data_IF_451536917078
#
_entry.id   IF_451536917078
#
_cell.length_a   1.000
_cell.length_b   1.000
_cell.length_c   1.000
_cell.angle_alpha   90.00
_cell.angle_beta   90.00
_cell.angle_gamma   90.00
#
_symmetry.space_group_name_H-M   'P 1'
#
loop_
_entity.id
_entity.type
_entity.pdbx_description
1 polymer ?
#
# COMPACT_ATOMS: atom_id res chain seq x y z
N UNK A 1 14.56 -4.73 22.29
CA UNK A 1 13.18 -5.22 22.26
C UNK A 1 12.80 -3.97 20.88
N UNK A 2 11.95 -3.80 19.77
CA UNK A 2 11.90 -3.05 18.57
C UNK A 2 10.49 -2.29 19.53
N UNK A 3 10.77 -0.77 19.26
CA UNK A 3 9.50 -0.14 19.15
C UNK A 3 8.08 -0.97 18.83
N UNK A 4 7.03 -0.38 19.50
CA UNK A 4 5.60 -1.39 18.53
C UNK A 4 4.82 -0.73 17.29
N UNK A 5 6.15 0.68 17.30
CA UNK A 5 5.60 1.35 15.95
C UNK A 5 6.46 0.40 14.62
N UNK A 6 7.75 -0.04 15.06
CA UNK A 6 8.64 -0.72 14.12
C UNK A 6 8.31 -2.39 13.58
N UNK A 7 7.94 -2.88 14.70
CA UNK A 7 7.44 -4.17 14.45
C UNK A 7 6.28 -5.04 14.46
N UNK A 8 6.00 -5.29 13.55
CA UNK A 8 4.51 -6.52 13.97
C UNK A 8 4.05 -7.30 14.71
N UNK A 9 3.36 -7.06 15.24
CA UNK A 9 2.98 -8.06 16.04
C UNK A 9 1.97 -9.14 15.55
N UNK A 10 2.21 -10.58 15.16
CA UNK A 10 1.32 -11.68 14.34
C UNK A 10 0.14 -11.91 15.50
N UNK A 11 -0.67 -11.71 14.81
CA UNK A 11 -2.44 -12.12 15.77
C UNK A 11 -2.12 -13.75 16.25
N UNK A 12 -2.91 -14.03 17.34
CA UNK A 12 -2.94 -15.21 18.23
C UNK A 12 -3.67 -16.15 17.16
N UNK A 13 -4.78 -15.46 16.33
CA UNK A 13 -5.44 -16.02 15.48
C UNK A 13 -4.78 -16.59 14.27
N UNK A 14 -3.48 -16.14 13.88
CA UNK A 14 -3.37 -16.60 12.75
C UNK A 14 -2.83 -17.69 12.45
N UNK A 15 -3.11 -18.51 11.71
CA UNK A 15 -2.52 -20.13 11.71
C UNK A 15 -2.30 -20.64 10.12
N UNK A 16 -1.79 -21.81 10.32
CA UNK A 16 -0.99 -22.14 9.01
C UNK A 16 -0.05 -21.45 8.41
N UNK A 17 0.66 -21.32 9.58
CA UNK A 17 1.89 -20.65 8.58
C UNK A 17 3.08 -21.79 8.89
N UNK A 18 3.80 -22.13 7.55
CA UNK A 18 5.14 -23.24 7.58
C UNK A 18 5.86 -21.64 7.35
N UNK A 19 7.24 -22.31 7.53
CA UNK A 19 8.65 -21.76 7.23
C UNK A 19 8.88 -22.31 6.10
N UNK A 20 9.52 -21.46 4.73
CA UNK A 20 10.35 -21.89 3.43
C UNK A 20 11.54 -21.69 3.74
N UNK A 21 12.46 -22.29 3.04
CA UNK A 21 13.76 -21.73 3.11
C UNK A 21 14.08 -21.23 1.64
N UNK A 22 14.55 -19.89 1.23
CA UNK A 22 14.87 -19.13 0.09
C UNK A 22 15.86 -18.58 0.12
N UNK A 23 17.19 -19.08 0.38
CA UNK A 23 18.60 -18.28 1.04
C UNK A 23 19.13 -18.67 -0.02
N UNK A 24 18.95 -19.55 -0.90
CA UNK A 24 19.91 -19.73 -1.62
C UNK A 24 19.27 -18.89 -3.09
N UNK A 25 18.15 -18.22 -2.99
CA UNK A 25 17.32 -17.17 -4.21
C UNK A 25 17.32 -16.07 -3.96
N UNK A 26 18.11 -15.69 -2.79
CA UNK A 26 18.52 -14.08 -2.07
C UNK A 26 19.71 -14.31 -1.83
N UNK A 27 20.79 -15.18 -2.24
CA UNK A 27 22.04 -15.05 -2.93
C UNK A 27 22.85 -13.95 -1.61
N UNK A 28 23.07 -14.48 -0.42
CA UNK A 28 23.49 -13.23 0.72
C UNK A 28 22.31 -11.78 0.65
N UNK A 29 21.70 -11.36 0.34
CA UNK A 29 21.01 -10.34 0.20
C UNK A 29 19.83 -10.24 1.43
N UNK A 30 19.85 -9.66 2.01
CA UNK A 30 19.14 -9.10 3.67
C UNK A 30 17.36 -9.50 2.64
N UNK A 31 16.58 -10.40 3.25
CA UNK A 31 14.92 -9.91 2.61
C UNK A 31 13.67 -10.57 3.24
N UNK A 32 13.01 -10.50 2.56
CA UNK A 32 11.49 -12.12 3.44
C UNK A 32 10.82 -11.83 2.32
N UNK A 33 10.52 -13.03 2.05
CA UNK A 33 8.77 -13.50 1.30
C UNK A 33 7.82 -14.17 1.84
N UNK A 34 6.81 -13.60 1.80
CA UNK A 34 5.53 -13.69 2.19
C UNK A 34 4.60 -14.18 1.12
N UNK A 35 4.42 -15.35 1.29
CA UNK A 35 3.18 -15.87 0.19
C UNK A 35 2.02 -16.34 1.30
N UNK A 36 0.44 -16.15 0.54
CA UNK A 36 -0.62 -16.64 1.15
C UNK A 36 -1.63 -17.20 0.09
N UNK A 37 -1.67 -18.84 0.43
CA UNK A 37 -2.36 -19.87 -0.29
C UNK A 37 -4.15 -19.11 -0.22
N UNK A 38 -4.79 -19.03 -0.72
CA UNK A 38 -6.24 -18.66 -0.31
C UNK A 38 -6.94 -19.82 -0.29
N UNK A 39 -6.70 -20.62 -1.34
CA UNK A 39 -7.30 -22.02 -1.38
C UNK A 39 -7.05 -23.07 -0.31
N UNK A 40 -6.50 -23.25 0.53
CA UNK A 40 -5.21 -23.76 1.60
C UNK A 40 -5.74 -22.70 3.23
N UNK A 41 -5.73 -21.85 2.77
CA UNK A 41 -5.84 -20.63 3.88
C UNK A 41 -4.75 -21.22 4.62
N UNK A 42 -3.22 -20.61 4.00
CA UNK A 42 -2.00 -21.09 4.60
C UNK A 42 -1.05 -19.96 4.08
N UNK A 43 -0.12 -19.91 5.09
CA UNK A 43 0.58 -18.81 4.90
C UNK A 43 1.82 -19.54 4.33
N UNK A 44 3.19 -18.99 4.10
CA UNK A 44 4.25 -19.38 3.69
C UNK A 44 5.89 -18.54 3.34
N UNK A 45 6.49 -18.42 4.39
CA UNK A 45 7.16 -17.24 4.75
C UNK A 45 8.47 -17.55 5.15
N UNK A 46 9.65 -16.82 4.10
CA UNK A 46 11.20 -17.44 4.56
C UNK A 46 11.03 -15.76 5.14
N UNK A 47 12.16 -15.94 6.44
CA UNK A 47 12.85 -15.07 7.03
C UNK A 47 11.80 -14.44 7.92
N UNK A 48 10.60 -14.43 9.13
CA UNK A 48 9.75 -14.74 9.34
C UNK A 48 10.18 -13.16 10.17
N UNK A 49 11.57 -13.01 10.63
CA UNK A 49 11.58 -11.99 11.67
C UNK A 49 11.70 -10.80 10.87
N UNK A 50 12.20 -10.51 9.68
CA UNK A 50 12.59 -9.88 8.81
C UNK A 50 11.14 -9.25 8.14
N UNK A 51 10.04 -10.28 7.91
CA UNK A 51 9.09 -10.12 7.36
C UNK A 51 7.52 -9.31 8.15
N UNK A 52 8.35 -9.19 9.63
CA UNK A 52 7.53 -8.60 10.72
C UNK A 52 7.98 -7.16 10.98
N UNK A 53 9.19 -6.98 10.29
CA UNK A 53 9.67 -5.39 9.87
C UNK A 53 8.64 -4.42 9.11
N UNK A 54 8.91 -3.22 9.73
CA UNK A 54 7.90 -2.30 9.60
C UNK A 54 8.91 -1.10 9.00
N UNK A 55 8.19 -1.46 7.45
CA UNK A 55 9.63 -0.35 6.49
C UNK A 55 8.66 0.55 6.10
N UNK A 56 8.85 1.48 4.95
CA UNK A 56 8.29 2.05 4.43
C UNK A 56 7.48 1.70 3.18
N UNK A 57 5.97 1.86 2.61
CA UNK A 57 5.56 1.12 1.75
C UNK A 57 6.10 1.57 0.17
N UNK A 58 6.55 3.08 0.07
CA UNK A 58 7.14 3.59 -1.03
C UNK A 58 5.70 3.31 -2.08
N UNK A 59 5.87 2.89 -3.31
CA UNK A 59 4.94 2.74 -4.77
C UNK A 59 4.07 1.66 -4.10
N UNK A 60 3.89 1.36 -3.33
CA UNK A 60 3.29 -0.14 -2.81
C UNK A 60 1.69 0.24 -2.18
N UNK A 61 2.18 1.66 -2.03
CA UNK A 61 1.06 2.51 -1.11
C UNK A 61 -0.10 3.02 -2.55
N UNK A 62 0.35 2.98 -3.25
CA UNK A 62 -0.50 4.03 -4.42
C UNK A 62 -2.01 2.69 -4.55
N UNK A 63 -1.76 1.65 -4.45
CA UNK A 63 -3.27 0.68 -4.35
C UNK A 63 -3.99 1.49 -3.62
N UNK A 64 -3.69 1.69 -1.79
CA UNK A 64 -5.00 2.49 -0.90
C UNK A 64 -5.00 3.68 -1.20
N UNK A 65 -3.78 4.36 -1.43
CA UNK A 65 -4.39 6.20 -2.00
C UNK A 65 -5.03 6.09 -3.13
N UNK A 66 -5.32 5.48 -3.86
CA UNK A 66 -6.46 5.10 -5.29
C UNK A 66 -7.39 5.17 -4.49
N UNK A 67 -7.71 3.49 -3.67
CA UNK A 67 -9.02 3.40 -3.30
C UNK A 67 -9.79 4.91 -2.17
N UNK A 68 -8.84 5.69 -1.66
CA UNK A 68 -8.95 6.55 -0.55
C UNK A 68 -9.67 7.60 -1.55
N UNK A 69 -8.72 8.03 -2.45
CA UNK A 69 -9.01 8.94 -4.09
C UNK A 69 -10.45 8.90 -4.57
N UNK A 70 -11.15 7.37 -4.41
CA UNK A 70 -12.22 6.82 -5.34
C UNK A 70 -13.44 6.85 -3.99
N UNK A 71 -13.47 6.43 -2.64
CA UNK A 71 -14.05 6.18 -1.77
C UNK A 71 -14.41 7.97 -1.52
N UNK A 72 -13.72 8.88 -1.71
CA UNK A 72 -13.70 10.25 -0.96
C UNK A 72 -14.50 11.25 -2.37
N UNK A 73 -14.31 10.57 -3.55
CA UNK A 73 -14.76 11.11 -4.68
C UNK A 73 -13.74 12.02 -5.63
N UNK A 74 -12.91 11.86 -4.96
CA UNK A 74 -11.64 12.90 -5.32
C UNK A 74 -11.35 12.59 -7.10
N UNK A 75 -11.51 11.24 -7.26
CA UNK A 75 -11.64 10.64 -8.76
C UNK A 75 -12.79 9.42 -8.67
N UNK A 76 -13.56 9.46 -9.71
CA UNK A 76 -14.50 8.34 -10.09
C UNK A 76 -13.78 6.95 -11.18
N UNK A 77 -14.71 6.00 -11.19
CA UNK A 77 -13.79 4.72 -12.04
C UNK A 77 -14.40 5.64 -13.60
N UNK A 78 -15.39 6.75 -13.96
CA UNK A 78 -15.51 7.39 -15.02
C UNK A 78 -14.60 8.44 -15.02
N UNK A 79 -14.28 8.97 -14.30
CA UNK A 79 -13.94 10.65 -14.34
C UNK A 79 -12.31 10.73 -13.18
N UNK A 80 -10.91 9.79 -13.56
CA UNK A 80 -9.90 10.00 -12.89
C UNK A 80 -9.33 10.72 -13.33
N UNK A 81 -8.88 12.24 -14.21
CA UNK A 81 -8.08 12.59 -15.03
C UNK A 81 -7.61 14.04 -13.77
N UNK A 82 -6.25 13.95 -13.86
CA UNK A 82 -5.98 14.97 -13.50
C UNK A 82 -4.48 15.85 -14.42
N UNK A 83 -4.55 16.46 -14.86
CA UNK A 83 -4.13 17.82 -15.51
C UNK A 83 -2.60 17.80 -15.02
N UNK A 84 -1.37 17.70 -15.96
CA UNK A 84 0.02 17.98 -15.31
C UNK A 84 -0.03 19.29 -15.11
N UNK A 85 0.88 19.50 -13.93
CA UNK A 85 1.24 21.09 -13.83
C UNK A 85 2.28 21.50 -13.93
N UNK A 86 3.19 20.74 -15.05
CA UNK A 86 4.13 21.81 -15.82
C UNK A 86 5.45 21.62 -15.35
N UNK A 87 5.58 21.06 -14.39
CA UNK A 87 6.60 20.54 -13.51
C UNK A 87 7.60 19.19 -14.43
N UNK A 88 8.99 19.90 -14.08
CA UNK A 88 9.77 18.94 -14.68
C UNK A 88 9.97 17.66 -13.70
N UNK A 89 10.03 16.17 -14.26
CA UNK A 89 10.21 15.33 -13.45
C UNK A 89 11.44 14.03 -13.88
N UNK A 90 11.74 12.99 -13.06
CA UNK A 90 13.06 11.89 -13.86
C UNK A 90 12.51 11.36 -14.52
N UNK A 91 11.23 10.91 -15.46
CA UNK A 91 10.01 10.24 -16.15
C UNK A 91 9.41 10.87 -16.84
N UNK A 92 9.77 11.04 -18.28
CA UNK A 92 9.10 11.99 -19.19
C UNK A 92 7.41 11.15 -19.38
N UNK A 93 7.03 9.90 -18.89
CA UNK A 93 5.93 9.44 -18.80
C UNK A 93 4.88 10.07 -17.49
N UNK A 94 6.03 10.83 -16.41
CA UNK A 94 5.18 11.73 -15.57
C UNK A 94 5.14 13.19 -16.35
N UNK A 95 5.25 13.31 -17.07
CA UNK A 95 5.14 15.13 -17.75
C UNK A 95 4.08 14.73 -18.64
N UNK A 96 2.76 14.48 -18.16
CA UNK A 96 2.18 14.48 -19.20
C UNK A 96 0.19 14.31 -18.02
N UNK A 97 -0.93 14.73 -18.79
CA UNK A 97 -1.56 14.58 -18.07
C UNK A 97 -1.73 13.20 -17.78
N UNK A 98 -2.59 12.27 -16.47
CA UNK A 98 -2.62 11.78 -16.08
C UNK A 98 -4.36 10.52 -15.64
N UNK A 99 -4.76 9.89 -16.25
CA UNK A 99 -5.67 9.04 -14.99
C UNK A 99 -5.14 8.18 -13.97
N UNK A 100 -6.30 7.18 -13.44
CA UNK A 100 -5.49 6.06 -12.52
C UNK A 100 -5.44 5.10 -13.11
N UNK A 101 -5.31 4.61 -14.00
CA UNK A 101 -4.90 3.32 -14.77
C UNK A 101 -3.36 3.78 -15.23
N UNK A 102 -3.01 5.09 -15.73
CA UNK A 102 -1.60 5.72 -16.40
C UNK A 102 -0.35 5.85 -15.29
N UNK A 103 -1.38 6.68 -14.47
CA UNK A 103 -0.48 6.59 -12.92
C UNK A 103 0.12 5.55 -12.69
N UNK A 104 -1.07 4.74 -12.09
CA UNK A 104 -0.73 3.12 -11.59
C UNK A 104 0.19 2.30 -12.71
N UNK A 105 0.19 2.93 -13.66
CA UNK A 105 1.12 1.51 -14.93
C UNK A 105 2.35 2.36 -14.63
N UNK A 106 2.52 3.74 -14.51
CA UNK A 106 3.95 4.12 -14.71
C UNK A 106 4.19 4.93 -13.24
N UNK A 107 3.68 4.65 -12.02
CA UNK A 107 4.07 4.48 -11.07
C UNK A 107 4.26 6.18 -10.48
N UNK A 108 3.50 6.93 -10.99
CA UNK A 108 3.15 8.55 -11.04
C UNK A 108 2.94 9.16 -9.31
N UNK A 109 3.89 9.94 -8.78
CA UNK A 109 4.04 10.12 -7.53
C UNK A 109 3.09 11.52 -7.34
N UNK A 110 2.95 12.00 -8.40
CA UNK A 110 2.57 13.68 -8.50
C UNK A 110 0.93 13.49 -8.16
N UNK A 111 0.53 12.46 -8.84
CA UNK A 111 -0.85 11.93 -9.04
C UNK A 111 -1.77 11.34 -7.70
N UNK A 112 -1.06 10.42 -6.72
CA UNK A 112 -0.83 10.02 -5.48
C UNK A 112 -1.35 11.42 -5.07
N UNK A 113 -0.02 12.19 -5.05
CA UNK A 113 0.39 13.00 -3.80
C UNK A 113 -0.94 13.81 -3.74
N UNK A 114 -1.44 14.46 -5.44
CA UNK A 114 -2.38 15.54 -4.85
C UNK A 114 -4.39 14.93 -4.61
N UNK A 115 -3.96 13.65 -4.86
CA UNK A 115 -5.09 13.05 -3.77
C UNK A 115 -5.09 13.02 -2.12
N UNK A 116 -3.95 12.75 -1.60
CA UNK A 116 -3.54 12.88 -0.46
C UNK A 116 -3.87 14.51 -0.13
N UNK A 117 -3.31 15.71 -0.82
CA UNK A 117 -3.21 16.96 -0.95
C UNK A 117 -4.17 17.60 -0.59
N UNK A 118 -5.72 17.19 -1.50
CA UNK A 118 -6.89 17.81 -1.81
C UNK A 118 -8.11 16.93 -0.39
N UNK A 119 -7.44 16.17 0.05
CA UNK A 119 -7.90 15.51 1.62
C UNK A 119 -7.64 16.21 2.55
N UNK A 120 -6.00 15.95 2.94
CA UNK A 120 -5.57 16.39 4.09
C UNK A 120 -5.43 15.61 4.82
N UNK A 121 -4.68 15.69 6.34
CA UNK A 121 -4.09 15.06 7.49
C UNK A 121 -5.32 13.77 7.94
N UNK A 122 -6.50 15.03 8.17
CA UNK A 122 -8.05 14.17 8.94
C UNK A 122 -8.20 12.95 7.82
N UNK A 123 -8.50 13.16 7.20
CA UNK A 123 -9.09 11.92 5.69
C UNK A 123 -8.29 11.33 5.76
N UNK A 124 -7.17 11.18 5.51
CA UNK A 124 -5.76 10.34 5.05
C UNK A 124 -5.79 9.47 7.05
N UNK A 125 -5.59 9.92 7.78
CA UNK A 125 -5.74 9.27 9.02
C UNK A 125 -6.82 8.43 9.35
N UNK A 126 -7.80 9.03 8.88
CA UNK A 126 -9.25 8.12 9.32
C UNK A 126 -9.45 7.17 8.35
N UNK A 127 -9.16 7.26 7.25
CA UNK A 127 -8.11 5.99 6.55
C UNK A 127 -7.64 5.24 6.66
N UNK A 128 -6.60 5.62 7.11
CA UNK A 128 -5.64 4.73 7.83
C UNK A 128 -5.84 3.67 8.68
N UNK A 129 -6.55 4.48 9.21
CA UNK A 129 -7.37 3.71 10.86
C UNK A 129 -8.29 2.92 10.30
N UNK A 130 -9.55 2.76 9.24
CA UNK A 130 -10.38 2.46 9.06
C UNK A 130 -9.34 0.81 8.42
N UNK A 131 -8.68 0.89 7.91
CA UNK A 131 -8.18 -0.56 6.72
C UNK A 131 -7.10 -0.73 7.68
N UNK A 132 -6.66 -0.16 8.86
CA UNK A 132 -5.60 -0.15 9.57
C UNK A 132 -4.21 -0.58 9.16
N UNK A 133 -4.02 0.08 8.70
CA UNK A 133 -2.52 0.61 7.73
C UNK A 133 -1.17 0.71 8.56
N UNK A 134 -0.24 -0.73 8.79
CA UNK A 134 0.64 -0.69 9.64
C UNK A 134 0.96 0.28 11.24
N UNK A 135 1.89 1.00 10.74
CA UNK A 135 1.67 2.29 11.68
C UNK A 135 0.79 3.28 11.86
N UNK A 136 -0.18 3.40 11.11
CA UNK A 136 -1.09 4.71 10.62
C UNK A 136 0.02 5.72 10.98
N UNK A 137 1.09 5.84 10.80
CA UNK A 137 1.18 7.81 11.10
C UNK A 137 2.00 7.94 9.58
N UNK A 138 1.26 9.29 9.58
CA UNK A 138 1.20 10.54 8.79
C UNK A 138 2.45 11.41 8.41
N UNK A 139 3.10 11.38 9.60
CA UNK A 139 4.46 12.28 9.72
C UNK A 139 3.68 14.26 9.69
N UNK A 140 4.73 14.67 9.53
CA UNK A 140 4.45 16.46 9.24
C UNK A 140 3.69 17.06 7.64
N UNK A 141 4.18 15.79 6.71
CA UNK A 141 4.13 16.22 5.33
C UNK A 141 3.30 15.26 4.70
N UNK A 142 1.97 15.98 4.30
CA UNK A 142 0.86 14.95 3.37
C UNK A 142 1.89 14.52 2.04
N UNK A 143 2.68 15.03 1.51
CA UNK A 143 3.08 14.51 -0.10
C UNK A 143 4.09 13.33 0.74
N UNK A 144 4.94 13.40 1.37
CA UNK A 144 6.51 12.49 1.72
C UNK A 144 5.77 11.69 2.60
N UNK A 145 4.33 11.20 3.44
CA UNK A 145 4.41 10.43 4.48
C UNK A 145 4.26 8.90 4.14
N UNK A 146 4.33 8.72 2.62
CA UNK A 146 4.47 6.81 2.78
C UNK A 146 5.79 6.88 1.42
N UNK A 147 6.64 8.21 1.64
CA UNK A 147 8.36 7.38 1.46
C UNK A 147 9.34 8.50 2.22
N UNK A 148 8.99 8.86 3.53
CA UNK A 148 9.51 9.50 4.00
C UNK A 148 9.81 8.97 5.55
N UNK A 149 9.66 7.26 5.50
CA UNK A 149 9.44 6.56 6.71
C UNK A 149 8.29 6.91 7.71
N UNK A 150 7.59 8.09 7.53
CA UNK A 150 6.64 8.12 8.76
C UNK A 150 5.70 7.12 8.83
N UNK A 151 4.86 6.28 7.77
CA UNK A 151 4.49 5.56 7.27
C UNK A 151 4.93 4.54 6.77
N UNK A 152 4.85 3.32 7.80
CA UNK A 152 5.58 2.43 7.73
C UNK A 152 4.36 0.89 7.87
N UNK A 153 5.20 -0.11 6.97
CA UNK A 153 3.94 -1.86 6.92
C UNK A 153 5.15 -2.91 6.92
N UNK A 154 4.76 -3.77 7.73
CA UNK A 154 5.57 -5.00 7.39
C UNK A 154 5.36 -5.84 6.10
N UNK A 155 6.20 -6.84 5.60
CA UNK A 155 5.74 -7.54 4.55
C UNK A 155 4.19 -8.38 4.63
N UNK A 156 4.10 -8.99 6.11
CA UNK A 156 2.89 -9.64 6.52
C UNK A 156 1.64 -8.84 6.38
N UNK A 157 1.76 -7.63 6.62
CA UNK A 157 0.72 -6.47 7.08
C UNK A 157 0.15 -6.45 5.55
N UNK A 158 1.36 -6.20 4.77
CA UNK A 158 0.78 -6.12 3.10
C UNK A 158 0.52 -7.41 2.78
N UNK A 159 0.86 -8.15 2.93
CA UNK A 159 -0.24 -9.85 2.39
C UNK A 159 -1.53 -9.59 2.68
N UNK A 160 -1.94 -9.48 3.99
CA UNK A 160 -3.05 -9.84 4.61
C UNK A 160 -3.61 -8.36 4.34
N UNK A 161 -3.63 -7.13 3.92
CA UNK A 161 -4.09 -6.55 3.18
C UNK A 161 -4.70 -6.65 2.40
N UNK A 162 -3.63 -7.15 1.41
CA UNK A 162 -4.08 -7.43 -0.27
C UNK A 162 -5.34 -8.64 0.03
N UNK A 163 -5.03 -9.42 0.62
CA UNK A 163 -6.29 -10.22 0.86
C UNK A 163 -7.33 -9.82 1.20
N UNK A 164 -7.44 -8.64 2.17
CA UNK A 164 -8.85 -8.02 2.67
C UNK A 164 -9.29 -7.09 1.42
N UNK A 165 -8.73 -6.55 0.67
CA UNK A 165 -8.76 -5.81 -0.46
C UNK A 165 -9.39 -6.43 -1.79
N UNK A 166 -9.07 -8.14 -2.03
CA UNK A 166 -9.08 -8.58 -3.18
C UNK A 166 -10.74 -9.30 -2.63
N UNK A 167 -10.57 -9.53 -1.18
CA UNK A 167 -12.38 -10.26 -0.94
C UNK A 167 -13.11 -8.72 -0.36
N UNK A 168 -12.71 -7.54 -0.73
CA UNK A 168 -13.26 -6.55 -0.11
C UNK A 168 -14.39 -6.64 1.10
N UNK A 169 -13.36 -6.93 2.01
CA UNK A 169 -13.31 -6.85 3.49
C UNK A 169 -13.78 -5.71 4.33
N UNK A 170 -12.76 -4.51 3.69
CA UNK A 170 -13.24 -3.27 4.21
C UNK A 170 -14.41 -2.78 3.67
N UNK A 171 -15.24 -3.17 3.29
CA UNK A 171 -16.88 -3.22 2.58
C UNK A 171 -16.66 -1.65 2.06
N UNK A 172 -15.64 -1.54 0.95
CA UNK A 172 -15.85 -0.40 0.10
C UNK A 172 -16.40 -0.65 -1.27
N UNK A 173 -17.20 0.42 -1.91
CA UNK A 173 -18.11 0.43 -3.29
C UNK A 173 -17.05 -0.44 -4.23
N UNK A 174 -18.07 -1.87 -4.69
CA UNK A 174 -17.19 -3.06 -5.52
C UNK A 174 -16.99 -1.80 -6.62
N UNK A 175 -17.74 -0.82 -7.41
CA UNK A 175 -16.74 -0.18 -8.47
C UNK A 175 -15.83 0.50 -8.30
N UNK A 176 -15.38 0.87 -7.02
CA UNK A 176 -13.99 1.37 -6.71
C UNK A 176 -12.94 0.33 -6.75
N UNK A 177 -13.19 -0.75 -5.99
CA UNK A 177 -12.13 -1.85 -6.01
C UNK A 177 -12.17 -2.86 -7.06
N UNK A 178 -13.21 -2.84 -8.27
CA UNK A 178 -13.15 -2.93 -9.53
C UNK A 178 -12.25 -2.05 -10.07
N UNK A 179 -11.88 -0.52 -10.18
CA UNK A 179 -11.46 0.03 -11.04
C UNK A 179 -9.86 0.66 -10.34
N UNK A 180 -9.56 0.36 -9.03
CA UNK A 180 -8.03 -0.21 -8.53
C UNK A 180 -7.33 -1.65 -9.01
N UNK A 181 -8.41 -3.03 -9.45
CA UNK A 181 -8.03 -3.89 -9.58
C UNK A 181 -7.63 -3.69 -11.17
N UNK A 182 -8.25 -3.33 -12.23
CA UNK A 182 -8.32 -2.70 -13.71
C UNK A 182 -7.17 -1.84 -13.84
N UNK A 183 -6.26 -1.24 -12.80
CA UNK A 183 -5.74 -0.13 -13.19
C UNK A 183 -4.06 -0.21 -13.44
#
# INVERSE_FOLDING_TARGET
AGSPQNEYRLPNDMKNISTIDLSNHFNGYQGSFVLYDTNQNAWNIFNIENAKERIAPNSTYKIYDALLGLESGIITPEDSDMTWNGEDYPFDAWEANQTLSSAMKNSVNWYFQSIDSQLGFHSVKSFLQKIQYGNQQTGSDIDLYWTDLSLKISPIEQVNLLKKFHDNEFQFAPQNIDAVKNS
#
